data_IF_206786876163
#
_entry.id   IF_206786876163
#
_cell.length_a   1.000
_cell.length_b   1.000
_cell.length_c   1.000
_cell.angle_alpha   90.00
_cell.angle_beta   90.00
_cell.angle_gamma   90.00
#
_symmetry.space_group_name_H-M   'P 1'
#
loop_
_entity.id
_entity.type
_entity.pdbx_description
1 polymer ?
#
# COMPACT_ATOMS: atom_id res chain seq x y z
N UNK A 1 18.50 1.84 -1.75
CA UNK A 1 19.16 1.73 -3.16
C UNK A 1 18.12 1.61 -4.49
N UNK A 2 18.19 2.70 -4.61
CA UNK A 2 16.69 2.59 -5.72
C UNK A 2 17.58 2.99 -6.62
N UNK A 3 19.13 2.71 -7.28
CA UNK A 3 19.62 2.80 -8.57
C UNK A 3 19.63 1.70 -8.51
N UNK A 4 18.89 0.62 -9.26
CA UNK A 4 18.81 -0.92 -9.86
C UNK A 4 18.13 -1.43 -10.36
N UNK A 5 17.65 -1.24 -12.09
CA UNK A 5 18.75 -0.48 -12.74
C UNK A 5 17.47 0.24 -14.10
N UNK A 6 17.57 1.82 -14.41
CA UNK A 6 17.20 2.48 -15.18
C UNK A 6 17.86 2.02 -16.31
N UNK A 7 18.63 0.75 -17.11
CA UNK A 7 18.94 0.00 -18.42
C UNK A 7 18.44 -0.66 -18.82
N UNK A 8 17.31 -1.39 -18.78
CA UNK A 8 16.73 -2.06 -19.64
C UNK A 8 15.96 -1.71 -20.83
N UNK A 9 17.18 -1.40 -21.70
CA UNK A 9 17.35 -1.54 -23.39
C UNK A 9 17.45 -2.48 -23.72
N UNK A 10 17.18 -3.63 -23.03
CA UNK A 10 16.80 -5.02 -23.42
C UNK A 10 15.88 -6.01 -23.05
N UNK A 11 14.95 -5.54 -22.38
CA UNK A 11 14.02 -6.25 -21.99
C UNK A 11 12.91 -6.97 -22.86
N UNK A 12 13.23 -8.35 -22.81
CA UNK A 12 12.16 -9.24 -23.95
C UNK A 12 10.56 -8.65 -23.48
N UNK A 13 10.02 -8.49 -22.84
CA UNK A 13 9.17 -8.37 -21.78
C UNK A 13 8.45 -6.69 -22.15
N UNK A 14 9.14 -5.52 -22.51
CA UNK A 14 9.13 -4.18 -23.06
C UNK A 14 7.99 -3.91 -24.24
N UNK A 15 8.12 -4.57 -24.69
CA UNK A 15 7.11 -4.75 -26.00
C UNK A 15 5.84 -5.27 -25.76
N UNK A 16 5.88 -6.14 -24.63
CA UNK A 16 4.64 -6.81 -24.41
C UNK A 16 3.76 -5.95 -23.50
N UNK A 17 4.32 -4.94 -22.77
CA UNK A 17 3.56 -4.38 -21.50
C UNK A 17 3.50 -2.57 -22.37
N UNK A 18 4.09 -2.16 -24.02
CA UNK A 18 3.62 -0.85 -24.25
C UNK A 18 2.62 -1.22 -25.36
N UNK A 19 2.23 -2.06 -25.51
CA UNK A 19 1.37 -2.41 -26.98
C UNK A 19 0.09 -1.56 -26.79
N UNK A 20 -0.41 -0.59 -27.44
CA UNK A 20 -1.88 0.16 -27.54
C UNK A 20 -3.01 -1.31 -27.56
N UNK A 21 -3.60 -0.98 -27.00
CA UNK A 21 -4.93 -1.97 -27.01
C UNK A 21 -5.33 -1.71 -28.08
N UNK A 22 -5.68 -2.71 -29.25
CA UNK A 22 -6.41 -2.44 -30.45
C UNK A 22 -7.97 -2.68 -30.45
N UNK A 23 -8.62 -1.63 -30.30
CA UNK A 23 -10.30 -1.69 -30.74
C UNK A 23 -10.81 -1.29 -29.06
N UNK A 24 -11.92 -0.16 -29.67
CA UNK A 24 -12.44 0.29 -28.32
C UNK A 24 -13.88 -0.08 -28.56
N UNK A 25 -14.41 -1.08 -28.59
CA UNK A 25 -15.85 -1.12 -29.09
C UNK A 25 -16.20 -2.46 -28.89
N UNK A 26 -15.73 -3.30 -28.05
CA UNK A 26 -16.40 -4.69 -26.86
C UNK A 26 -16.25 -4.58 -25.56
N UNK A 27 -16.15 -3.13 -25.15
CA UNK A 27 -15.87 -3.01 -23.26
C UNK A 27 -17.78 -3.28 -22.64
N UNK A 28 -18.47 -3.87 -23.36
CA UNK A 28 -19.82 -3.78 -22.74
C UNK A 28 -19.92 -4.96 -21.99
N UNK A 29 -19.33 -6.13 -22.63
CA UNK A 29 -19.81 -7.86 -22.45
C UNK A 29 -18.56 -8.19 -21.92
N UNK A 30 -17.09 -8.20 -22.39
CA UNK A 30 -16.24 -8.65 -21.71
C UNK A 30 -15.86 -8.43 -20.03
N UNK A 31 -16.78 -7.34 -19.60
CA UNK A 31 -16.04 -6.46 -18.85
C UNK A 31 -16.05 -7.89 -17.50
N UNK A 32 -17.52 -8.12 -17.41
CA UNK A 32 -17.89 -9.07 -16.54
C UNK A 32 -17.52 -10.49 -16.70
N UNK A 33 -17.21 -10.93 -17.44
CA UNK A 33 -16.46 -12.59 -17.14
C UNK A 33 -15.13 -12.79 -17.07
N UNK A 34 -14.25 -11.65 -17.51
CA UNK A 34 -12.74 -11.42 -17.43
C UNK A 34 -12.18 -11.21 -16.33
N UNK A 35 -13.01 -10.28 -15.68
CA UNK A 35 -12.51 -9.48 -14.12
C UNK A 35 -13.30 -10.83 -13.39
N UNK A 36 -14.64 -11.90 -13.33
CA UNK A 36 -15.13 -12.81 -13.01
C UNK A 36 -13.59 -13.51 -12.91
N UNK A 37 -13.03 -13.90 -14.11
CA UNK A 37 -11.98 -15.14 -13.96
C UNK A 37 -10.79 -14.68 -13.53
N UNK A 38 -10.56 -13.17 -13.40
CA UNK A 38 -9.03 -12.40 -12.58
C UNK A 38 -9.46 -13.00 -10.70
N UNK A 39 -10.86 -12.20 -10.78
CA UNK A 39 -11.18 -12.55 -9.29
C UNK A 39 -11.20 -14.15 -8.68
N UNK A 40 -11.49 -14.61 -9.38
CA UNK A 40 -11.58 -16.47 -9.04
C UNK A 40 -9.88 -17.04 -9.57
N UNK A 41 -8.86 -16.26 -9.70
CA UNK A 41 -7.51 -16.68 -9.92
C UNK A 41 -6.45 -16.47 -8.92
N UNK A 42 -6.99 -15.29 -8.55
CA UNK A 42 -6.33 -14.52 -7.57
C UNK A 42 -4.71 -14.03 -8.27
N UNK A 43 -4.42 -13.00 -8.46
CA UNK A 43 -3.51 -12.54 -9.28
C UNK A 43 -1.93 -13.15 -8.29
N UNK A 44 -2.11 -14.33 -8.20
CA UNK A 44 -1.48 -15.03 -6.80
C UNK A 44 0.13 -15.20 -7.95
N UNK A 45 1.16 -14.78 -7.06
CA UNK A 45 2.87 -14.58 -8.04
C UNK A 45 2.78 -15.91 -8.41
N UNK A 46 2.46 -16.69 -9.31
CA UNK A 46 3.02 -17.33 -10.42
C UNK A 46 3.97 -17.57 -11.08
N UNK A 47 5.18 -17.38 -10.31
CA UNK A 47 6.74 -17.62 -10.76
C UNK A 47 6.71 -19.14 -11.08
N UNK A 48 6.21 -19.60 -12.63
CA UNK A 48 7.24 -20.92 -12.95
C UNK A 48 8.49 -20.86 -13.08
N UNK A 49 9.18 -21.19 -12.05
CA UNK A 49 10.48 -21.81 -11.98
C UNK A 49 11.20 -22.91 -11.96
N UNK A 50 11.02 -23.83 -13.66
CA UNK A 50 11.31 -25.25 -13.87
C UNK A 50 12.46 -24.97 -13.27
N UNK A 51 13.11 -26.68 -12.54
CA UNK A 51 14.40 -27.24 -12.80
C UNK A 51 15.83 -26.49 -12.00
N UNK A 52 15.37 -25.54 -11.10
CA UNK A 52 16.55 -25.02 -10.41
C UNK A 52 16.56 -25.30 -9.09
N UNK A 53 17.62 -26.23 -8.49
CA UNK A 53 17.73 -26.47 -7.37
C UNK A 53 18.44 -25.65 -6.39
N UNK A 54 18.56 -24.51 -5.86
CA UNK A 54 18.99 -24.01 -4.59
C UNK A 54 19.31 -24.57 -3.49
N UNK A 55 20.95 -24.33 -3.07
CA UNK A 55 21.71 -25.16 -1.64
C UNK A 55 20.66 -24.44 -0.49
N UNK A 56 20.23 -22.92 -0.69
CA UNK A 56 20.10 -22.02 0.35
C UNK A 56 19.18 -21.15 -0.46
N UNK A 57 18.19 -20.14 0.00
CA UNK A 57 17.65 -19.17 -0.32
C UNK A 57 17.01 -18.14 1.35
N UNK A 58 17.16 -17.42 0.78
CA UNK A 58 16.46 -16.66 1.62
C UNK A 58 15.47 -15.32 0.79
N UNK A 59 14.81 -15.37 2.10
CA UNK A 59 13.20 -14.81 1.70
C UNK A 59 12.75 -13.89 2.38
N UNK A 60 12.36 -12.46 1.93
CA UNK A 60 12.16 -11.66 2.98
C UNK A 60 10.49 -11.64 3.63
N UNK A 61 10.13 -12.25 3.29
CA UNK A 61 8.42 -12.86 4.01
C UNK A 61 7.98 -14.47 3.99
N UNK A 62 7.44 -14.87 5.23
CA UNK A 62 6.70 -16.19 4.94
C UNK A 62 5.98 -16.52 3.69
N UNK A 63 5.47 -15.83 3.79
CA UNK A 63 4.32 -15.40 2.42
C UNK A 63 5.43 -16.05 0.89
N UNK A 64 6.09 -15.18 0.56
CA UNK A 64 7.05 -15.27 -0.82
C UNK A 64 7.68 -16.31 -0.35
N UNK A 65 8.25 -17.18 0.77
CA UNK A 65 8.66 -18.14 0.72
C UNK A 65 7.76 -19.20 0.20
N UNK A 66 6.55 -19.18 0.75
CA UNK A 66 5.35 -20.30 0.99
C UNK A 66 5.01 -20.21 -0.55
N UNK A 67 4.84 -19.17 -1.01
CA UNK A 67 4.34 -18.96 -2.67
C UNK A 67 5.55 -19.34 -3.46
N UNK A 68 6.55 -19.47 -3.12
CA UNK A 68 7.21 -20.02 -4.03
C UNK A 68 7.77 -21.02 -4.28
N UNK A 69 7.59 -22.14 -2.44
CA UNK A 69 7.65 -23.49 -3.06
C UNK A 69 6.71 -24.13 -3.06
N UNK A 70 5.29 -23.77 -2.63
CA UNK A 70 4.11 -23.97 -3.37
C UNK A 70 4.03 -24.22 -4.52
N UNK A 71 4.74 -23.37 -5.17
CA UNK A 71 4.85 -23.03 -7.21
C UNK A 71 6.16 -23.95 -7.66
N UNK A 72 6.66 -24.83 -6.85
CA UNK A 72 8.05 -25.77 -7.11
C UNK A 72 9.56 -25.46 -7.09
N UNK A 73 9.87 -24.04 -6.76
CA UNK A 73 10.70 -23.73 -5.82
C UNK A 73 11.70 -24.96 -5.40
N UNK A 74 12.60 -25.19 -5.52
CA UNK A 74 13.51 -26.40 -4.90
C UNK A 74 14.76 -26.13 -4.09
N UNK A 75 14.13 -25.84 -2.24
CA UNK A 75 15.65 -25.33 -1.94
C UNK A 75 15.81 -26.15 -0.81
N UNK A 76 17.27 -26.41 -0.72
CA UNK A 76 17.67 -26.91 0.63
C UNK A 76 17.64 -26.42 1.85
N UNK A 77 17.76 -25.67 1.90
CA UNK A 77 17.59 -24.31 3.22
C UNK A 77 16.74 -23.16 2.65
N UNK A 78 15.85 -23.15 3.46
CA UNK A 78 14.80 -22.03 3.40
C UNK A 78 14.87 -20.83 4.55
N UNK A 79 15.32 -19.78 4.66
CA UNK A 79 15.23 -18.97 5.59
C UNK A 79 14.42 -17.11 5.17
N UNK A 80 13.62 -17.24 5.90
CA UNK A 80 13.38 -15.83 6.02
C UNK A 80 13.74 -14.77 7.11
N UNK A 81 14.61 -14.14 6.40
CA UNK A 81 15.08 -12.84 6.86
C UNK A 81 14.26 -11.86 7.05
N UNK A 82 13.83 -11.21 7.12
CA UNK A 82 12.48 -9.81 6.75
C UNK A 82 13.28 -8.33 7.14
N UNK A 83 13.23 -7.52 6.51
CA UNK A 83 13.61 -5.83 6.32
C UNK A 83 13.78 -5.52 7.66
N UNK A 84 14.39 -4.67 7.97
CA UNK A 84 14.08 -4.31 9.34
C UNK A 84 14.02 -1.89 9.14
N UNK A 85 13.75 -1.62 9.57
CA UNK A 85 13.74 -0.21 9.81
C UNK A 85 14.69 0.50 11.09
N UNK A 86 14.98 1.22 10.66
CA UNK A 86 15.68 2.35 12.28
C UNK A 86 14.52 2.67 12.49
N UNK A 87 14.34 2.63 13.90
CA UNK A 87 13.47 3.30 14.53
C UNK A 87 13.86 4.24 14.64
N UNK A 88 12.39 5.66 14.68
CA UNK A 88 13.53 6.52 14.90
C UNK A 88 13.23 6.94 16.26
N UNK A 89 14.37 7.86 17.29
CA UNK A 89 14.35 8.18 18.41
C UNK A 89 12.59 9.24 18.65
N UNK A 90 12.32 8.28 20.16
CA UNK A 90 10.90 8.99 20.00
C UNK A 90 10.73 10.71 20.43
N UNK A 91 10.23 11.57 19.83
CA UNK A 91 9.27 12.36 20.13
C UNK A 91 7.52 11.98 20.05
N UNK A 92 7.30 12.59 21.08
CA UNK A 92 5.60 12.68 21.14
C UNK A 92 5.42 12.99 19.63
N UNK A 93 4.07 12.87 19.28
CA UNK A 93 3.30 13.22 17.83
C UNK A 93 3.33 14.90 18.18
N UNK A 94 3.55 15.87 16.64
CA UNK A 94 3.33 17.05 17.62
C UNK A 94 2.35 17.18 16.95
N UNK A 95 1.35 16.97 17.63
CA UNK A 95 -0.50 16.39 17.81
C UNK A 95 -0.92 17.61 16.37
N UNK A 96 -1.53 17.11 15.34
CA UNK A 96 -2.20 17.89 14.27
C UNK A 96 -3.63 17.78 14.14
N UNK A 97 -4.17 16.89 15.67
CA UNK A 97 -5.36 17.15 16.04
C UNK A 97 -5.48 18.26 16.68
N UNK A 98 -4.64 19.41 16.73
CA UNK A 98 -5.55 20.60 16.95
C UNK A 98 -6.42 21.45 16.63
N UNK A 99 -6.70 20.86 15.28
CA UNK A 99 -7.57 21.80 14.70
C UNK A 99 -8.84 20.93 14.63
N UNK A 100 -9.10 19.70 15.06
CA UNK A 100 -10.11 18.74 14.10
C UNK A 100 -10.10 18.34 13.02
N UNK A 101 -9.04 18.20 12.64
CA UNK A 101 -8.99 17.62 10.75
C UNK A 101 -8.25 16.65 11.10
N UNK A 102 -8.70 15.77 10.32
CA UNK A 102 -7.45 14.27 10.31
C UNK A 102 -7.16 14.20 8.78
N UNK A 103 -5.48 14.09 8.90
CA UNK A 103 -4.74 14.09 7.61
C UNK A 103 -4.40 12.44 7.35
N UNK A 104 -4.97 12.07 6.37
CA UNK A 104 -4.72 10.52 5.80
C UNK A 104 -3.39 10.93 5.13
N UNK A 105 -2.50 9.82 4.87
CA UNK A 105 -1.34 9.90 4.13
C UNK A 105 -1.13 8.26 3.21
N UNK A 106 -1.22 8.84 2.09
CA UNK A 106 -0.33 7.42 1.24
C UNK A 106 1.02 7.84 1.14
N UNK A 107 1.78 6.40 1.01
CA UNK A 107 3.51 6.93 0.44
C UNK A 107 3.39 5.62 -0.79
N UNK A 108 3.85 5.77 -1.29
CA UNK A 108 4.24 4.62 -2.80
C UNK A 108 4.13 4.94 -4.05
N UNK A 109 4.39 4.22 -5.24
CA UNK A 109 4.31 4.60 -6.36
C UNK A 109 3.03 5.09 -6.65
N UNK A 110 2.60 5.70 -7.50
CA UNK A 110 1.15 6.33 -7.79
C UNK A 110 1.02 5.33 -8.75
N UNK A 111 0.61 4.34 -8.59
CA UNK A 111 0.37 2.83 -10.25
C UNK A 111 -1.03 1.95 -9.35
N UNK A 112 -1.53 1.11 -10.68
CA UNK A 112 -2.67 0.89 -10.32
C UNK A 112 -2.73 0.02 -9.21
N UNK A 113 -1.93 -0.94 -9.07
CA UNK A 113 -2.07 -1.83 -8.42
C UNK A 113 -1.68 -1.50 -6.49
N UNK A 114 -1.15 -0.39 -6.92
CA UNK A 114 -0.54 -0.35 -5.59
C UNK A 114 -1.74 0.42 -4.66
N UNK A 115 -3.27 0.41 -5.32
CA UNK A 115 -4.72 1.12 -4.81
C UNK A 115 -4.69 2.44 -4.60
N UNK A 116 -3.66 3.73 -5.25
CA UNK A 116 -4.24 5.09 -4.34
C UNK A 116 -5.48 5.60 -5.10
N UNK A 117 -6.28 4.78 -5.99
CA UNK A 117 -7.55 4.93 -6.79
C UNK A 117 -8.34 4.87 -5.63
N UNK A 118 -8.47 3.50 -4.80
CA UNK A 118 -9.38 3.28 -3.93
C UNK A 118 -9.29 4.06 -2.55
N UNK A 119 -7.76 4.88 -2.12
CA UNK A 119 -8.32 5.84 -0.94
C UNK A 119 -9.27 6.61 -1.52
N UNK A 120 -9.18 7.47 -2.88
CA UNK A 120 -9.67 8.48 -3.31
C UNK A 120 -11.53 8.06 -3.32
N UNK A 121 -11.65 7.09 -3.49
CA UNK A 121 -12.97 5.92 -3.44
C UNK A 121 -13.81 6.18 -2.47
N UNK A 122 -12.40 5.82 -1.33
CA UNK A 122 -13.15 5.33 0.04
C UNK A 122 -13.50 7.02 0.49
N UNK A 123 -12.56 8.12 0.58
CA UNK A 123 -13.08 9.37 1.01
C UNK A 123 -14.12 10.14 -0.37
N UNK A 124 -14.52 9.36 -0.98
CA UNK A 124 -15.89 10.03 -2.11
C UNK A 124 -16.96 9.17 -1.31
N UNK A 125 -16.57 7.51 -1.12
CA UNK A 125 -17.88 7.05 0.31
C UNK A 125 -18.46 7.73 1.07
N UNK A 126 -16.97 8.86 1.92
CA UNK A 126 -17.44 9.25 3.39
C UNK A 126 -17.63 10.95 2.92
N UNK A 127 -17.75 10.97 2.24
CA UNK A 127 -18.23 12.43 1.33
C UNK A 127 -19.87 12.80 1.14
N UNK A 128 -19.92 11.12 1.07
CA UNK A 128 -21.75 11.38 0.92
C UNK A 128 -22.60 10.81 2.43
N UNK A 129 -21.85 10.69 2.75
CA UNK A 129 -22.08 10.02 4.10
C UNK A 129 -22.16 11.25 5.42
N UNK A 130 -20.73 11.96 5.45
CA UNK A 130 -21.02 12.91 6.50
C UNK A 130 -20.14 14.22 5.96
N UNK A 131 -19.51 15.13 6.73
CA UNK A 131 -18.73 16.06 6.39
C UNK A 131 -17.74 16.25 6.63
N UNK A 132 -16.87 16.14 5.08
CA UNK A 132 -15.71 15.32 5.69
C UNK A 132 -15.01 16.94 4.47
N UNK A 133 -14.75 18.17 5.00
CA UNK A 133 -14.50 19.43 5.42
C UNK A 133 -12.99 19.48 5.71
N UNK A 134 -13.25 18.66 7.55
CA UNK A 134 -11.81 18.46 8.28
C UNK A 134 -11.28 16.94 7.93
N UNK A 135 -11.12 16.36 6.44
CA UNK A 135 -10.35 14.90 6.54
C UNK A 135 -9.84 15.72 4.53
N UNK A 136 -8.22 15.39 4.89
CA UNK A 136 -7.47 15.41 3.74
C UNK A 136 -6.98 14.18 3.94
N UNK A 137 -6.24 13.90 2.02
CA UNK A 137 -5.52 12.76 1.89
C UNK A 137 -4.26 13.53 1.11
N UNK A 138 -3.30 12.78 1.29
CA UNK A 138 -2.05 13.72 0.87
C UNK A 138 -1.65 11.65 -0.15
N UNK A 139 -1.46 11.85 -1.62
CA UNK A 139 -0.87 10.85 -2.11
C UNK A 139 0.37 11.04 -2.18
N UNK A 140 1.75 10.29 -2.32
CA UNK A 140 3.04 11.26 -2.08
C UNK A 140 4.01 9.79 -2.75
N UNK A 141 4.22 10.24 -4.18
CA UNK A 141 4.61 9.04 -5.55
C UNK A 141 5.43 9.48 -6.07
N UNK A 142 6.44 8.92 -7.10
CA UNK A 142 6.28 8.76 -8.10
C UNK A 142 5.41 7.66 -8.84
N UNK A 143 5.02 8.28 -10.08
CA UNK A 143 4.58 7.54 -11.40
C UNK A 143 5.53 7.08 -12.55
N UNK A 144 5.74 5.74 -12.79
CA UNK A 144 6.31 5.48 -14.09
C UNK A 144 5.06 5.78 -15.30
N UNK A 145 3.86 5.61 -14.63
CA UNK A 145 2.83 5.84 -15.82
C UNK A 145 1.89 7.29 -15.50
N UNK A 146 2.61 8.15 -16.89
CA UNK A 146 1.14 9.64 -16.74
C UNK A 146 0.06 9.55 -16.71
N UNK A 147 -0.16 8.43 -17.59
CA UNK A 147 -1.87 8.61 -18.03
C UNK A 147 -2.22 8.03 -16.75
N UNK A 148 -2.25 7.15 -15.77
CA UNK A 148 -2.80 6.98 -14.78
C UNK A 148 -2.74 8.20 -13.58
N UNK A 149 -1.53 8.62 -13.41
CA UNK A 149 -1.99 9.92 -12.72
C UNK A 149 -2.48 11.23 -13.19
N UNK A 150 -3.06 11.04 -14.83
CA UNK A 150 -3.69 12.22 -15.06
C UNK A 150 -5.29 11.16 -14.52
N UNK A 151 -5.48 10.27 -14.88
CA UNK A 151 -6.74 9.35 -14.37
C UNK A 151 -7.34 9.48 -13.10
N UNK A 152 -6.31 9.90 -12.46
CA UNK A 152 -6.44 9.36 -10.92
C UNK A 152 -6.69 11.12 -10.47
N UNK A 153 -6.37 12.22 -11.34
CA UNK A 153 -6.97 13.96 -11.00
C UNK A 153 -7.78 13.62 -11.43
N UNK A 154 -8.06 13.37 -12.37
CA UNK A 154 -9.89 13.31 -13.14
C UNK A 154 -10.63 13.08 -12.33
N UNK A 155 -10.26 11.51 -11.05
CA UNK A 155 -11.46 11.09 -10.46
C UNK A 155 -11.22 11.66 -9.51
N UNK A 156 -10.64 12.57 -8.62
CA UNK A 156 -10.33 13.87 -7.67
C UNK A 156 -11.38 14.74 -8.08
N UNK A 157 -11.21 15.23 -9.04
CA UNK A 157 -12.15 16.29 -9.37
C UNK A 157 -13.81 15.97 -9.91
N UNK A 158 -13.71 14.36 -10.25
CA UNK A 158 -15.37 14.25 -10.67
C UNK A 158 -16.01 13.98 -9.41
N UNK A 159 -15.25 13.37 -8.30
CA UNK A 159 -15.75 13.25 -6.87
C UNK A 159 -15.79 14.13 -6.12
N UNK A 160 -15.71 15.96 -6.78
CA UNK A 160 -15.22 16.67 -5.81
C UNK A 160 -14.36 17.18 -4.97
N UNK A 161 -13.61 16.38 -4.76
CA UNK A 161 -12.75 16.28 -3.83
C UNK A 161 -11.42 16.79 -3.82
N UNK A 162 -10.99 17.69 -5.16
CA UNK A 162 -10.12 18.82 -5.10
C UNK A 162 -9.46 19.73 -4.10
N UNK A 163 -10.71 19.89 -2.68
CA UNK A 163 -10.55 20.33 -1.90
C UNK A 163 -9.43 19.57 -0.54
N UNK A 164 -10.05 18.06 -0.79
CA UNK A 164 -9.74 17.33 0.11
C UNK A 164 -8.01 16.51 -0.38
N UNK A 165 -8.09 15.89 -1.52
CA UNK A 165 -6.88 15.42 -1.64
C UNK A 165 -5.86 16.24 -2.35
N UNK A 166 -4.58 16.02 -2.08
CA UNK A 166 -3.53 16.47 -2.53
C UNK A 166 -2.30 15.40 -3.24
N UNK A 167 -1.95 15.64 -4.41
CA UNK A 167 -0.93 14.88 -4.90
C UNK A 167 0.37 15.25 -4.78
N UNK A 168 1.01 14.22 -3.92
CA UNK A 168 2.80 15.37 -4.36
C UNK A 168 3.96 14.40 -5.08
N UNK A 169 5.15 14.93 -4.84
CA UNK A 169 6.05 14.35 -5.74
C UNK A 169 6.42 13.12 -4.65
N UNK A 170 7.18 12.07 -4.86
CA UNK A 170 8.03 10.86 -4.07
C UNK A 170 9.00 12.21 -2.87
N UNK A 171 8.62 11.92 -1.73
CA UNK A 171 9.31 12.42 -0.10
C UNK A 171 10.74 11.76 -0.26
N UNK A 172 11.98 12.55 -0.10
CA UNK A 172 13.32 11.77 -0.13
C UNK A 172 13.38 10.66 1.62
N UNK A 173 13.72 9.74 1.27
CA UNK A 173 13.80 9.16 2.34
C UNK A 173 14.49 9.24 3.55
N UNK A 174 15.58 10.43 3.56
CA UNK A 174 16.18 11.00 4.90
C UNK A 174 14.55 11.69 5.72
N UNK A 175 13.54 11.82 5.01
CA UNK A 175 12.73 12.75 5.35
C UNK A 175 11.18 12.35 5.59
N UNK A 176 11.85 11.23 5.46
CA UNK A 176 10.38 10.41 5.87
C UNK A 176 9.32 10.49 6.90
N UNK A 177 10.26 9.51 7.99
CA UNK A 177 10.17 10.11 9.17
C UNK A 177 9.06 11.77 9.23
N UNK A 178 9.98 12.41 9.78
CA UNK A 178 9.49 14.05 10.15
C UNK A 178 8.40 14.17 8.72
N UNK A 179 8.09 13.66 7.64
CA UNK A 179 7.10 13.87 6.89
C UNK A 179 5.64 12.83 7.14
N UNK A 180 6.12 11.73 7.68
CA UNK A 180 5.15 10.97 7.81
C UNK A 180 4.34 11.63 9.68
N UNK A 181 5.01 11.95 10.45
CA UNK A 181 5.04 12.48 11.60
C UNK A 181 3.74 13.74 11.48
N UNK A 182 3.51 14.27 10.08
CA UNK A 182 2.96 15.72 9.56
C UNK A 182 1.36 14.84 9.93
N UNK A 183 1.10 13.53 9.95
CA UNK A 183 -0.17 12.74 9.29
C UNK A 183 -0.64 11.99 10.84
N UNK A 184 -2.02 11.64 10.34
CA UNK A 184 -2.89 10.78 11.19
C UNK A 184 -3.01 9.90 11.35
N UNK A 185 -3.00 9.41 10.02
CA UNK A 185 -3.22 7.88 9.59
C UNK A 185 -2.57 7.56 8.66
N UNK A 186 -1.93 6.09 8.12
CA UNK A 186 -1.62 5.49 7.48
C UNK A 186 -2.53 4.90 6.11
N UNK A 187 -2.61 4.66 4.85
CA UNK A 187 -3.32 4.10 4.54
C UNK A 187 -2.39 3.43 3.41
N UNK A 188 -2.88 2.24 3.21
CA UNK A 188 -1.67 1.31 2.35
C UNK A 188 -2.85 0.32 1.89
N UNK A 189 -3.69 0.50 0.62
CA UNK A 189 -4.69 0.17 0.19
C UNK A 189 -4.06 -0.45 -0.64
N UNK A 190 -2.83 -1.01 -0.99
CA UNK A 190 -2.57 -2.25 -2.45
C UNK A 190 -3.28 -3.48 -2.70
N UNK A 191 -3.28 -3.81 -3.87
CA UNK A 191 -4.32 -4.80 -4.20
C UNK A 191 -3.02 -5.85 -4.53
N UNK A 192 -2.29 -5.36 -5.10
CA UNK A 192 -0.65 -6.38 -5.11
C UNK A 192 -0.54 -6.99 -3.95
N UNK A 193 -0.53 -8.23 -4.03
CA UNK A 193 0.25 -9.26 -3.31
C UNK A 193 2.13 -9.32 -2.81
N UNK A 194 1.63 -7.65 -2.26
CA UNK A 194 3.16 -7.43 -1.80
C UNK A 194 4.25 -8.40 -1.13
N UNK A 195 4.97 -8.94 -1.16
CA UNK A 195 6.09 -9.90 -0.11
C UNK A 195 6.19 -9.19 0.81
N UNK A 196 6.90 -8.08 0.77
CA UNK A 196 7.05 -7.10 1.84
C UNK A 196 7.18 -5.75 1.89
N UNK A 197 6.43 -4.82 2.58
CA UNK A 197 6.35 -3.25 2.51
C UNK A 197 7.35 -2.80 3.36
N UNK A 198 8.54 -2.35 2.87
CA UNK A 198 9.19 -1.11 3.92
C UNK A 198 8.61 0.21 3.96
N UNK A 199 7.61 0.46 3.16
CA UNK A 199 7.02 1.81 3.44
C UNK A 199 6.38 1.79 4.46
N UNK A 200 5.34 0.30 4.86
CA UNK A 200 4.25 0.22 5.55
C UNK A 200 5.21 0.38 7.15
N UNK A 201 6.70 -0.50 6.91
CA UNK A 201 7.61 -0.52 8.40
C UNK A 201 7.81 0.82 8.85
N UNK A 202 8.07 1.84 7.81
CA UNK A 202 8.35 3.07 8.07
C UNK A 202 7.59 3.93 8.31
N UNK A 203 5.91 3.74 7.91
CA UNK A 203 5.11 5.14 8.54
C UNK A 203 4.63 4.25 10.37
N UNK A 204 4.84 2.94 10.31
CA UNK A 204 4.97 2.28 11.41
C UNK A 204 5.48 2.88 12.81
N UNK A 205 7.25 2.56 12.04
CA UNK A 205 7.84 3.61 12.85
C UNK A 205 8.09 5.01 13.03
N UNK A 206 7.34 5.79 12.34
CA UNK A 206 6.87 6.98 12.20
C UNK A 206 5.63 7.46 13.22
N UNK A 207 5.06 6.49 14.22
CA UNK A 207 4.30 6.79 15.18
C UNK A 207 2.68 6.56 14.16
N UNK A 208 2.47 6.11 13.31
CA UNK A 208 0.87 6.26 12.57
C UNK A 208 0.21 5.35 12.72
N UNK A 209 -0.77 5.38 13.00
CA UNK A 209 -1.57 4.13 12.95
C UNK A 209 -1.76 3.86 11.42
N UNK A 210 -1.66 2.51 11.45
CA UNK A 210 -2.01 2.07 9.68
C UNK A 210 -3.35 1.26 9.61
N UNK A 211 -3.92 1.92 8.48
CA UNK A 211 -4.86 0.81 7.74
C UNK A 211 -4.36 0.40 6.38
N UNK A 212 -4.12 -0.83 5.92
CA UNK A 212 -3.66 -1.94 4.93
C UNK A 212 -4.76 -2.95 4.52
N UNK A 213 -4.27 -3.25 3.63
CA UNK A 213 -5.06 -4.37 2.47
C UNK A 213 -4.62 -5.63 3.35
N UNK A 214 -5.19 -6.87 3.02
CA UNK A 214 -4.99 -8.02 4.15
C UNK A 214 -4.38 -9.11 2.99
N UNK A 215 -3.53 -8.39 2.00
CA UNK A 215 -2.66 -9.05 0.65
C UNK A 215 -0.99 -9.58 1.03
N UNK A 216 -1.07 -10.38 0.18
CA UNK A 216 0.65 -10.84 0.22
C UNK A 216 1.28 -11.17 1.79
N UNK A 217 2.28 -10.51 2.09
CA UNK A 217 2.80 -10.33 3.43
C UNK A 217 2.32 -9.20 4.26
N UNK A 218 1.16 -8.74 4.18
CA UNK A 218 1.05 -7.23 5.11
C UNK A 218 0.78 -8.00 6.44
N UNK A 219 -0.69 -9.11 5.89
CA UNK A 219 -1.06 -9.93 7.66
C UNK A 219 0.55 -10.29 8.27
N UNK A 220 1.56 -10.64 7.80
CA UNK A 220 2.66 -10.65 8.74
C UNK A 220 3.07 -9.66 9.23
N UNK A 221 3.11 -8.69 9.06
CA UNK A 221 2.94 -7.17 10.03
C UNK A 221 2.12 -6.91 10.80
N UNK A 222 1.07 -6.70 9.91
CA UNK A 222 -0.43 -6.31 11.02
C UNK A 222 -1.26 -7.18 11.34
N UNK A 223 -1.19 -6.97 12.14
CA UNK A 223 -2.11 -7.41 13.34
C UNK A 223 -3.75 -6.97 13.67
N UNK A 224 -4.82 -7.37 12.90
CA UNK A 224 -5.98 -6.50 12.77
C UNK A 224 -6.46 -6.08 13.85
N UNK A 225 -6.55 -4.69 14.72
CA UNK A 225 -6.77 -4.39 15.93
C UNK A 225 -6.05 -4.02 16.77
N UNK A 226 -4.99 -5.09 16.90
CA UNK A 226 -3.73 -5.29 17.75
C UNK A 226 -2.46 -3.95 17.39
N UNK A 227 -2.03 -3.92 16.43
CA UNK A 227 -1.01 -3.03 15.76
C UNK A 227 -1.05 -2.30 14.37
N UNK A 228 -2.58 -2.39 14.22
CA UNK A 228 -2.91 -1.49 12.80
C UNK A 228 -4.57 -2.35 12.58
N UNK A 229 -5.72 -1.93 11.46
CA UNK A 229 -6.39 -2.01 10.74
C UNK A 229 -6.21 -2.82 9.64
N UNK A 230 -7.08 -3.68 9.00
CA UNK A 230 -6.78 -4.45 7.83
C UNK A 230 -8.40 -4.67 7.55
N UNK A 231 -7.92 -4.49 6.46
CA UNK A 231 -9.35 -4.91 5.73
C UNK A 231 -9.05 -5.13 3.73
N UNK A 232 -10.19 -5.74 3.29
CA UNK A 232 -10.13 -6.41 1.70
C UNK A 232 -9.80 -5.79 1.17
N UNK A 233 -8.89 -6.15 -0.20
CA UNK A 233 -7.91 -5.93 -1.06
C UNK A 233 -9.52 -5.36 -2.06
N UNK A 234 -9.32 -4.34 -2.83
CA UNK A 234 -10.10 -3.87 -3.94
C UNK A 234 -11.43 -3.52 -3.59
N UNK A 235 -11.80 -2.79 -2.01
CA UNK A 235 -12.45 -2.67 -0.94
C UNK A 235 -12.75 -0.92 -0.20
N UNK A 236 -12.94 -0.26 -1.51
CA UNK A 236 -13.48 1.31 -0.81
C UNK A 236 -14.03 1.86 0.38
N UNK A 237 -15.24 0.77 0.86
CA UNK A 237 -16.42 0.43 1.37
C UNK A 237 -15.19 0.44 2.58
N UNK A 238 -15.00 -0.98 3.34
CA UNK A 238 -14.22 -1.18 4.07
C UNK A 238 -13.08 -0.20 4.78
N UNK A 239 -12.29 0.16 3.45
CA UNK A 239 -11.23 1.26 3.63
C UNK A 239 -11.74 2.54 4.37
N UNK A 240 -13.09 3.12 3.87
CA UNK A 240 -13.85 4.06 4.65
C UNK A 240 -14.14 3.56 6.45
N UNK A 241 -14.78 2.75 5.92
CA UNK A 241 -15.30 2.33 7.57
C UNK A 241 -14.12 1.91 8.92
N UNK A 242 -12.60 1.31 7.82
CA UNK A 242 -11.86 1.37 9.08
C UNK A 242 -11.56 3.08 9.39
N UNK A 243 -11.09 4.11 8.27
CA UNK A 243 -11.12 5.33 7.98
C UNK A 243 -11.94 6.11 9.14
N UNK A 244 -13.33 5.65 9.56
CA UNK A 244 -14.18 5.86 10.55
C UNK A 244 -14.32 5.89 11.40
N UNK A 245 -13.80 4.17 11.82
CA UNK A 245 -12.85 4.11 13.31
C UNK A 245 -12.54 4.96 14.04
N UNK A 246 -11.15 5.42 12.76
CA UNK A 246 -10.07 6.16 13.30
C UNK A 246 -10.22 7.59 13.70
N UNK A 247 -11.32 7.98 12.46
CA UNK A 247 -11.54 9.84 12.74
C UNK A 247 -12.36 9.87 14.46
N UNK A 248 -12.78 9.13 14.72
CA UNK A 248 -13.92 9.51 15.78
C UNK A 248 -12.91 8.82 17.23
N UNK A 249 -11.88 7.97 17.27
CA UNK A 249 -11.48 7.71 18.32
C UNK A 249 -9.69 7.81 17.98
N UNK A 250 -9.62 8.83 18.67
CA UNK A 250 -8.20 9.82 18.94
C UNK A 250 -7.50 8.49 19.86
N UNK A 251 -8.05 7.87 20.83
CA UNK A 251 -7.75 6.59 21.58
C UNK A 251 -7.39 5.17 20.90
N UNK A 252 -7.94 5.09 20.31
CA UNK A 252 -7.92 3.94 19.30
C UNK A 252 -6.45 4.46 18.48
N UNK A 253 -6.24 5.42 17.87
CA UNK A 253 -5.74 6.05 16.92
C UNK A 253 -4.33 5.87 17.71
N UNK A 254 -3.61 6.69 19.06
CA UNK A 254 -2.61 6.62 20.06
C UNK A 254 -2.70 4.93 19.98
N UNK A 255 -3.39 3.79 20.38
CA UNK A 255 -3.09 2.54 20.74
C UNK A 255 -2.58 2.10 19.90
N UNK A 256 -3.26 1.82 18.65
CA UNK A 256 -2.72 1.08 17.22
C UNK A 256 -1.39 2.13 17.10
N UNK A 257 -0.73 3.33 16.80
CA UNK A 257 0.26 3.48 16.88
C UNK A 257 1.60 3.87 17.71
N UNK A 258 1.30 2.94 18.93
CA UNK A 258 2.03 3.01 19.98
C UNK A 258 2.43 1.10 19.65
N UNK A 259 1.27 0.12 19.24
CA UNK A 259 1.36 -1.24 19.14
C UNK A 259 2.09 -1.41 17.91
N UNK A 260 1.87 -0.74 16.87
CA UNK A 260 2.51 -0.46 15.56
C UNK A 260 4.51 -0.36 15.58
N UNK A 261 4.44 0.87 16.55
CA UNK A 261 5.75 1.58 16.65
C UNK A 261 6.53 0.11 17.47
N UNK A 262 6.21 -0.59 18.63
CA UNK A 262 6.43 -1.56 19.03
C UNK A 262 6.48 -2.80 18.67
N UNK A 263 5.76 -2.99 17.88
CA UNK A 263 5.92 -4.52 16.83
C UNK A 263 7.35 -3.70 16.17
N UNK A 264 7.25 -2.78 15.40
CA UNK A 264 8.96 -2.12 14.38
C UNK A 264 9.82 -2.57 15.53
N UNK A 265 9.94 -2.04 16.93
CA UNK A 265 10.97 -2.19 17.44
C UNK A 265 11.55 -3.64 18.00
N UNK A 266 10.66 -4.54 17.97
CA UNK A 266 10.75 -6.02 18.74
C UNK A 266 10.95 -6.81 17.24
N UNK A 267 10.43 -6.68 16.24
CA UNK A 267 10.18 -7.20 15.01
C UNK A 267 11.14 -6.59 14.01
N UNK A 268 11.34 -5.68 13.67
CA UNK A 268 11.42 -5.41 12.26
C UNK A 268 12.95 -3.92 12.33
N UNK A 269 13.88 -3.70 13.56
CA UNK A 269 14.88 -2.94 13.98
C UNK A 269 16.00 -3.57 13.03
N UNK A 270 16.82 -3.03 12.99
CA UNK A 270 18.01 -3.06 12.43
C UNK A 270 19.32 -2.44 13.23
#
# INVERSE_FOLDING_TARGET
>A
SDEWPGRLGGDPWLHFWCRRPKRALKRAIKTNLVGLLQRAAGQRLCFHMPDKHFNTCQFMSDFLRKSLTSNGLQVGRAEVIRWGVRPPVLRAPDGSGANGRLSLLYLGQIVPHKGPHIAVEALSLLSKKMDCRNISLTLAGTTPQPGYLLALRELVEEKGLSSNVRLLPAQPRQRLTEFCRQYDVFLFPSIWEEPFSIVLLEAMAAGLPVIATATGGTPEVIRDRENGLLCLPDSPEELAEKIVALIWNQGLRHTLAQAALETVRRDFNF
#
